data_IF_053012208479
#
_entry.id   IF_053012208479
#
_cell.length_a   1.000
_cell.length_b   1.000
_cell.length_c   1.000
_cell.angle_alpha   90.00
_cell.angle_beta   90.00
_cell.angle_gamma   90.00
#
_symmetry.space_group_name_H-M   'P 1'
#
loop_
_entity.id
_entity.type
_entity.pdbx_description
1 polymer ?
#
# COMPACT_ATOMS: atom_id res chain seq x y z
N UNK A 1 -2.73 5.55 5.93
CA UNK A 1 -3.08 5.30 4.55
C UNK A 1 -2.45 6.17 3.39
N UNK A 2 -1.94 6.37 2.69
CA UNK A 2 -0.72 7.41 2.03
C UNK A 2 -1.83 7.77 0.65
N UNK A 3 -2.87 6.84 0.44
CA UNK A 3 -3.70 7.24 -0.74
C UNK A 3 -4.95 8.28 0.02
N UNK A 4 -5.49 8.05 1.54
CA UNK A 4 -6.17 9.05 2.04
C UNK A 4 -5.54 10.50 2.40
N UNK A 5 -4.12 10.56 2.73
CA UNK A 5 -3.02 11.24 2.66
C UNK A 5 -3.25 12.11 0.99
N UNK A 6 -3.10 11.56 -0.13
CA UNK A 6 -3.26 12.05 -1.01
C UNK A 6 -4.40 12.72 -1.38
N UNK A 7 -5.79 12.15 -1.31
CA UNK A 7 -7.28 13.06 -1.53
C UNK A 7 -7.74 13.91 -0.50
N UNK A 8 -6.62 13.97 0.48
CA UNK A 8 -6.75 15.33 1.57
C UNK A 8 -5.86 16.30 0.68
N UNK A 9 -4.74 15.79 -0.19
CA UNK A 9 -4.20 16.82 -0.55
C UNK A 9 -4.53 17.28 -1.77
N UNK A 10 -5.28 16.88 -2.67
CA UNK A 10 -6.33 16.90 -3.57
C UNK A 10 -7.50 17.92 -3.35
N UNK A 11 -8.00 17.31 -1.81
CA UNK A 11 -9.28 18.51 -1.40
C UNK A 11 -8.67 19.51 -1.18
N UNK A 12 -7.85 19.47 -0.27
CA UNK A 12 -7.01 21.38 0.14
C UNK A 12 -6.63 22.46 -1.07
N UNK A 13 -5.88 20.93 -1.82
CA UNK A 13 -4.98 22.58 -2.88
C UNK A 13 -6.22 22.61 -4.29
N UNK A 14 -7.22 21.92 -4.25
CA UNK A 14 -8.13 21.78 -5.58
C UNK A 14 -7.67 21.49 -6.63
N UNK A 15 -6.80 20.24 -6.69
CA UNK A 15 -6.01 19.42 -7.69
C UNK A 15 -6.01 17.86 -7.80
N UNK A 16 -5.49 17.69 -8.88
CA UNK A 16 -5.86 16.43 -9.04
C UNK A 16 -4.23 15.75 -8.88
N UNK A 17 -3.02 17.02 -9.01
CA UNK A 17 -1.79 16.45 -8.79
C UNK A 17 -1.34 16.04 -7.20
N UNK A 18 -0.48 15.45 -6.89
CA UNK A 18 0.16 14.95 -5.56
C UNK A 18 1.50 15.15 -5.98
N UNK A 19 1.87 15.17 -4.96
CA UNK A 19 3.84 15.40 -4.18
C UNK A 19 4.32 13.94 -4.60
N UNK A 20 5.23 14.22 -5.63
CA UNK A 20 5.92 12.89 -6.18
C UNK A 20 6.67 12.10 -4.91
N UNK A 21 7.24 12.74 -3.82
CA UNK A 21 6.88 11.92 -2.69
C UNK A 21 6.36 11.38 -2.23
N UNK A 22 4.74 11.62 -2.12
CA UNK A 22 3.96 10.80 -1.84
C UNK A 22 3.37 9.66 -2.45
N UNK A 23 3.93 9.79 -3.94
CA UNK A 23 3.62 8.59 -4.98
C UNK A 23 4.48 7.55 -5.14
N UNK A 24 5.88 7.52 -4.65
CA UNK A 24 7.23 7.07 -4.29
C UNK A 24 7.27 6.01 -2.68
N UNK A 25 6.14 6.97 -1.68
CA UNK A 25 6.18 6.40 -0.12
C UNK A 25 4.75 5.59 -0.76
N UNK A 26 4.20 5.88 -1.64
CA UNK A 26 2.90 4.53 -1.88
C UNK A 26 3.74 3.49 -2.21
N UNK A 27 4.82 3.94 -3.28
CA UNK A 27 5.12 2.28 -4.49
C UNK A 27 6.00 1.58 -3.03
N UNK A 28 6.91 1.91 -2.14
CA UNK A 28 7.43 1.55 -1.42
C UNK A 28 6.35 0.55 -0.44
N UNK A 29 5.41 1.09 -0.22
CA UNK A 29 4.95 0.79 1.06
C UNK A 29 3.90 -0.20 0.07
N UNK A 30 3.87 -0.49 -0.91
CA UNK A 30 3.18 -1.33 -1.43
C UNK A 30 3.96 -2.14 -2.00
N UNK A 31 5.55 -2.20 -2.35
CA UNK A 31 6.61 -3.04 -2.39
C UNK A 31 6.76 -4.03 -1.40
N UNK A 32 6.61 -3.52 -0.37
CA UNK A 32 6.90 -3.74 1.34
C UNK A 32 6.09 -4.98 1.83
N UNK A 33 4.55 -4.49 1.16
CA UNK A 33 3.25 -5.40 1.21
C UNK A 33 3.29 -6.79 0.66
N UNK A 34 3.68 -6.92 -0.85
CA UNK A 34 3.99 -7.70 -1.60
C UNK A 34 4.56 -8.44 -0.74
N UNK A 35 6.27 -7.89 -0.92
CA UNK A 35 7.21 -9.23 0.03
C UNK A 35 6.41 -9.60 1.37
N UNK A 36 5.92 -8.72 2.03
CA UNK A 36 5.09 -9.53 3.25
C UNK A 36 4.01 -10.74 3.09
N UNK A 37 3.25 -10.21 2.24
CA UNK A 37 2.33 -11.30 1.37
C UNK A 37 2.84 -12.87 1.18
N UNK A 38 4.02 -13.09 0.16
CA UNK A 38 5.05 -13.74 -0.19
C UNK A 38 5.45 -13.94 0.94
N UNK A 39 6.03 -13.44 1.64
CA UNK A 39 7.00 -14.31 3.09
C UNK A 39 5.38 -15.05 3.54
N UNK A 40 4.23 -14.62 3.91
CA UNK A 40 3.01 -15.27 4.90
C UNK A 40 2.67 -16.07 4.40
N UNK A 41 2.42 -15.82 3.08
CA UNK A 41 1.78 -17.09 1.68
C UNK A 41 1.89 -18.75 1.98
N UNK A 42 2.92 -19.49 3.03
CA UNK A 42 3.22 -20.57 3.48
C UNK A 42 2.57 -20.38 4.29
N UNK A 43 2.66 -19.85 5.52
CA UNK A 43 1.75 -19.61 6.49
C UNK A 43 0.29 -19.29 6.07
N UNK A 44 -0.35 -18.53 5.59
CA UNK A 44 -1.70 -19.12 5.06
C UNK A 44 -2.34 -20.13 4.82
N UNK A 45 -1.28 -20.80 3.61
CA UNK A 45 -1.99 -21.48 3.18
C UNK A 45 -2.09 -23.08 3.84
N UNK A 46 -1.07 -23.00 4.74
CA UNK A 46 -1.09 -24.30 6.20
C UNK A 46 -2.26 -23.84 6.95
N UNK A 47 -2.80 -22.50 6.95
CA UNK A 47 -4.17 -22.22 7.97
C UNK A 47 -4.95 -22.56 7.26
N UNK A 48 -5.66 -22.35 6.37
CA UNK A 48 -6.49 -22.34 4.95
C UNK A 48 -6.68 -24.24 4.85
N UNK A 49 -5.31 -24.97 5.02
CA UNK A 49 -5.61 -26.62 4.56
C UNK A 49 -5.23 -27.13 5.93
N UNK A 50 -5.42 -27.35 6.68
CA UNK A 50 -4.87 -28.13 8.09
C UNK A 50 -4.84 -29.64 7.91
N UNK A 51 -4.96 -30.42 6.52
CA UNK A 51 -5.40 -31.35 6.76
C UNK A 51 -3.78 -32.36 6.32
#
# INVERSE_FOLDING_TARGET
MVDYAMDIHKTLYHTEDVPQDMVERRADVVARLKSLEDAAAPLVAFLQNPA
#
